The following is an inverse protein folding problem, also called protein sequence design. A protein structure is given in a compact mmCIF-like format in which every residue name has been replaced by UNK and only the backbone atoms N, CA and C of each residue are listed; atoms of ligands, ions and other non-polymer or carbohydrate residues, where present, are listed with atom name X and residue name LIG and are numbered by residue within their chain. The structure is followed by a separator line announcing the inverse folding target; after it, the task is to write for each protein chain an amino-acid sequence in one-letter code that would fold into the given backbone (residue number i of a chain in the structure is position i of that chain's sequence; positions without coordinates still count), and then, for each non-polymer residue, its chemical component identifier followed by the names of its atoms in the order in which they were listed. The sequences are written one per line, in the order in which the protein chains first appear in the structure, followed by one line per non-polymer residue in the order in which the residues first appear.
data_IF_892731257525
#
_entry.id   IF_892731257525
#
_cell.length_a   1.000
_cell.length_b   1.000
_cell.length_c   1.000
_cell.angle_alpha   90.00
_cell.angle_beta   90.00
_cell.angle_gamma   90.00
#
_symmetry.space_group_name_H-M   'P 1'
#
loop_
_entity.id
_entity.type
_entity.pdbx_description
1 polymer ?
#
# COMPACT_ATOMS: atom_id res chain seq x y z
N UNK A 1 -20.85 16.78 89.78
CA UNK A 1 -20.51 17.17 88.65
C UNK A 1 -19.71 16.76 87.87
N UNK A 2 -20.69 15.76 87.01
CA UNK A 2 -20.02 15.32 85.75
C UNK A 2 -19.97 15.40 84.39
N UNK A 3 -18.87 16.07 83.71
CA UNK A 3 -18.76 16.35 82.21
C UNK A 3 -19.08 15.06 81.21
N UNK A 4 -20.06 14.97 80.79
CA UNK A 4 -20.04 14.20 79.45
C UNK A 4 -19.19 14.78 78.40
N UNK A 5 -17.98 14.30 77.55
CA UNK A 5 -17.47 14.51 76.38
C UNK A 5 -18.39 13.68 75.76
N UNK A 6 -18.67 14.46 74.90
CA UNK A 6 -19.13 14.00 73.31
C UNK A 6 -18.43 14.17 72.41
N UNK A 7 -17.85 12.59 72.01
CA UNK A 7 -16.73 12.16 71.00
C UNK A 7 -17.98 12.18 69.32
N UNK A 8 -17.82 13.07 68.89
CA UNK A 8 -18.85 12.72 67.44
C UNK A 8 -18.45 11.74 66.39
N UNK A 9 -19.28 10.50 66.66
CA UNK A 9 -18.46 9.35 65.43
C UNK A 9 -18.74 9.62 63.79
N UNK A 10 -17.76 9.73 63.90
CA UNK A 10 -17.53 10.10 61.59
C UNK A 10 -18.66 8.78 61.21
N UNK A 11 -19.74 9.07 60.69
CA UNK A 11 -20.23 7.92 59.79
C UNK A 11 -19.15 7.93 58.28
N UNK A 12 -18.94 7.19 58.12
CA UNK A 12 -17.99 6.48 56.73
C UNK A 12 -19.38 6.17 56.23
N UNK A 13 -20.08 6.41 54.67
CA UNK A 13 -21.04 6.00 54.36
C UNK A 13 -20.56 5.09 52.80
N UNK A 14 -21.04 3.43 53.41
CA UNK A 14 -20.48 2.64 52.29
C UNK A 14 -21.51 2.85 51.08
N UNK A 15 -20.80 2.80 49.66
CA UNK A 15 -21.75 1.91 48.70
C UNK A 15 -22.94 0.86 48.96
N UNK A 16 -24.09 1.09 48.64
CA UNK A 16 -25.35 0.28 48.72
C UNK A 16 -25.43 -1.11 47.34
N UNK A 17 -25.66 -2.18 47.70
CA UNK A 17 -25.28 -3.26 46.75
C UNK A 17 -26.24 -3.16 45.65
N UNK A 18 -27.49 -1.74 45.73
CA UNK A 18 -28.49 -1.15 44.87
C UNK A 18 -27.99 -0.44 44.01
N UNK A 19 -26.76 0.88 44.44
CA UNK A 19 -26.28 1.35 43.39
C UNK A 19 -25.17 0.94 42.55
N UNK A 20 -24.88 -0.07 43.15
CA UNK A 20 -23.54 -1.00 42.45
C UNK A 20 -24.62 -2.34 41.01
N UNK A 21 -25.70 -2.33 41.29
CA UNK A 21 -26.37 -2.80 40.76
C UNK A 21 -26.97 -2.84 39.41
N UNK A 22 -27.54 -1.08 40.13
CA UNK A 22 -27.93 0.01 38.65
C UNK A 22 -26.68 0.50 37.85
N UNK A 23 -25.50 0.80 38.66
CA UNK A 23 -24.90 0.83 37.78
C UNK A 23 -23.95 0.05 36.66
N UNK A 24 -23.83 -1.23 37.21
CA UNK A 24 -23.25 -2.51 36.03
C UNK A 24 -24.44 -2.56 34.79
N UNK A 25 -26.18 -2.17 35.38
CA UNK A 25 -27.19 -2.39 34.39
C UNK A 25 -26.93 -1.31 33.24
N UNK A 26 -26.61 -0.15 33.45
CA UNK A 26 -26.97 0.93 33.07
C UNK A 26 -25.51 1.12 32.27
N UNK A 27 -24.42 0.88 32.50
CA UNK A 27 -22.89 0.47 32.09
C UNK A 27 -23.37 -0.52 30.82
N UNK A 28 -23.91 -1.89 30.83
CA UNK A 28 -24.52 -2.65 30.21
C UNK A 28 -25.00 -2.38 28.74
N UNK A 29 -26.34 -1.31 29.37
CA UNK A 29 -26.67 -0.82 28.02
C UNK A 29 -26.33 0.42 26.93
N UNK A 30 -25.28 1.40 28.14
CA UNK A 30 -24.46 2.50 27.23
C UNK A 30 -23.36 1.37 26.60
N UNK A 31 -22.56 0.21 26.55
CA UNK A 31 -21.68 0.10 25.96
C UNK A 31 -22.40 -0.47 24.95
N UNK A 32 -23.48 -1.42 24.92
CA UNK A 32 -23.84 -1.73 23.31
C UNK A 32 -24.30 -0.96 22.79
N UNK A 33 -24.69 0.69 22.73
CA UNK A 33 -25.19 1.59 21.70
C UNK A 33 -24.21 1.89 21.71
N UNK A 34 -23.01 2.13 22.07
CA UNK A 34 -21.69 2.35 21.82
C UNK A 34 -21.31 1.71 20.40
N UNK A 35 -21.11 0.74 20.59
CA UNK A 35 -20.28 -0.30 19.49
C UNK A 35 -21.06 -0.10 18.38
N UNK A 36 -22.44 -0.25 18.00
CA UNK A 36 -23.37 -0.20 17.68
C UNK A 36 -23.21 1.22 16.45
N UNK A 37 -23.02 2.43 17.55
CA UNK A 37 -22.75 3.66 16.48
C UNK A 37 -21.20 4.06 16.29
N UNK A 38 -20.11 3.39 17.03
CA UNK A 38 -18.64 3.55 16.72
C UNK A 38 -18.42 2.89 14.87
N UNK A 39 -18.80 1.84 14.88
CA UNK A 39 -18.19 0.76 14.08
C UNK A 39 -17.10 0.56 14.27
N UNK A 40 -16.14 0.19 15.46
CA UNK A 40 -14.88 0.44 15.68
C UNK A 40 -14.00 -0.62 14.62
N UNK A 41 -14.27 -1.59 14.03
CA UNK A 41 -13.83 -2.37 13.16
C UNK A 41 -13.14 -1.23 11.69
N UNK A 42 -14.71 -0.41 11.22
CA UNK A 42 -14.31 0.60 10.46
C UNK A 42 -13.20 1.79 10.82
N UNK A 43 -13.00 2.08 12.19
CA UNK A 43 -12.18 3.01 12.76
C UNK A 43 -10.87 2.70 12.00
N UNK A 44 -11.17 1.19 12.54
CA UNK A 44 -9.77 0.69 12.26
C UNK A 44 -9.11 0.56 11.02
N UNK A 45 -9.90 0.49 10.06
CA UNK A 45 -9.67 0.31 8.82
C UNK A 45 -9.43 1.77 7.82
N UNK A 46 -10.11 2.38 8.50
CA UNK A 46 -9.62 3.89 8.43
C UNK A 46 -8.40 4.36 8.89
N UNK A 47 -7.52 4.00 10.09
CA UNK A 47 -6.58 4.64 11.00
C UNK A 47 -5.13 3.58 9.64
N UNK A 48 -5.95 2.13 9.02
CA UNK A 48 -5.12 1.60 8.20
C UNK A 48 -4.80 2.50 6.96
N UNK A 49 -6.27 2.65 6.29
CA UNK A 49 -5.97 3.39 5.20
C UNK A 49 -5.15 4.87 5.44
N UNK A 50 -5.29 5.62 6.19
CA UNK A 50 -4.81 6.75 6.36
C UNK A 50 -3.11 6.33 6.36
N UNK A 51 -2.71 5.18 7.02
CA UNK A 51 -1.24 4.84 6.92
C UNK A 51 -0.63 4.08 5.40
N UNK A 52 -1.59 3.78 4.49
CA UNK A 52 -1.29 3.67 3.65
C UNK A 52 -1.40 5.32 2.61
N UNK A 53 -2.45 5.94 2.34
CA UNK A 53 -2.17 7.16 2.42
C UNK A 53 -0.91 7.81 2.27
N UNK A 54 0.10 7.90 3.91
CA UNK A 54 1.40 8.55 4.22
C UNK A 54 2.03 7.40 3.65
N UNK A 55 2.00 6.34 3.71
CA UNK A 55 2.93 5.94 3.09
C UNK A 55 3.31 5.53 1.39
N UNK A 56 2.32 5.81 0.51
CA UNK A 56 2.42 6.19 -0.82
C UNK A 56 2.87 7.27 -1.35
N UNK A 57 2.66 8.49 -0.04
CA UNK A 57 2.48 9.63 -0.27
C UNK A 57 4.35 9.90 0.04
N UNK A 58 4.63 9.36 1.03
CA UNK A 58 5.90 9.60 0.88
C UNK A 58 7.20 8.74 0.32
N UNK A 59 6.46 7.36 -0.59
CA UNK A 59 7.37 6.70 -1.17
C UNK A 59 7.42 7.47 -2.41
N UNK A 60 6.25 8.27 -2.83
CA UNK A 60 6.04 9.01 -4.59
C UNK A 60 7.37 10.19 -4.17
N UNK A 61 7.00 10.80 -3.32
CA UNK A 61 8.10 11.84 -3.39
C UNK A 61 9.48 11.36 -2.58
N UNK A 62 9.88 9.94 -2.21
CA UNK A 62 11.33 9.50 -2.21
C UNK A 62 11.98 9.09 -4.05
N UNK A 63 10.88 8.49 -4.34
CA UNK A 63 11.14 8.62 -5.97
C UNK A 63 11.41 9.58 -6.47
N UNK A 64 10.61 10.74 -6.52
CA UNK A 64 10.66 12.31 -6.96
C UNK A 64 12.17 12.44 -6.51
N UNK A 65 12.89 12.52 -5.81
CA UNK A 65 13.73 12.81 -5.19
C UNK A 65 14.65 12.43 -5.57
N UNK A 66 14.59 10.46 -5.76
CA UNK A 66 16.01 9.95 -6.31
C UNK A 66 16.17 10.22 -8.00
N UNK A 67 14.60 10.36 -8.92
CA UNK A 67 15.05 11.02 -9.96
C UNK A 67 15.35 12.19 -10.40
N UNK A 68 15.47 13.45 -9.64
CA UNK A 68 16.17 14.14 -9.43
C UNK A 68 17.87 14.92 -9.05
N UNK A 69 18.00 13.73 -8.21
CA UNK A 69 19.32 13.84 -7.55
C UNK A 69 20.44 12.90 -8.55
N UNK A 70 19.48 11.63 -9.04
CA UNK A 70 20.34 11.02 -10.13
C UNK A 70 20.83 10.80 -11.42
N UNK A 71 21.57 11.34 -12.50
CA UNK A 71 21.40 11.69 -13.83
C UNK A 71 21.36 10.71 -14.56
N UNK A 72 21.13 9.34 -14.24
CA UNK A 72 20.19 8.03 -15.13
C UNK A 72 19.72 7.34 -14.06
N UNK A 73 18.67 7.45 -13.74
CA UNK A 73 17.78 6.81 -12.51
C UNK A 73 17.43 5.95 -12.61
N UNK A 74 17.66 4.67 -12.66
CA UNK A 74 17.35 3.29 -12.22
C UNK A 74 16.22 2.96 -11.45
N UNK A 75 15.10 2.71 -11.98
CA UNK A 75 13.73 2.38 -11.02
C UNK A 75 13.49 0.72 -11.10
N UNK A 76 14.52 0.03 -11.42
CA UNK A 76 14.34 -1.84 -11.67
C UNK A 76 15.96 -2.72 -10.71
N UNK A 77 16.45 -1.40 -10.00
CA UNK A 77 17.21 -2.48 -9.37
C UNK A 77 18.70 -2.39 -9.97
N UNK A 78 18.69 -2.65 -11.58
CA UNK A 78 19.46 -3.18 -12.14
C UNK A 78 20.74 -1.92 -12.03
N UNK A 79 21.94 -2.88 -12.15
CA UNK A 79 23.05 -1.54 -12.20
C UNK A 79 23.67 -0.66 -13.63
N UNK A 80 23.14 -1.52 -14.47
CA UNK A 80 23.46 -0.53 -15.61
C UNK A 80 22.16 -0.62 -16.70
N UNK A 81 20.51 -0.88 -16.55
CA UNK A 81 19.63 -1.03 -17.33
C UNK A 81 18.52 -0.17 -16.60
N UNK A 82 17.51 0.25 -17.54
CA UNK A 82 15.47 -0.45 -16.63
C UNK A 82 14.94 -1.42 -17.75
N UNK A 83 16.15 -2.47 -17.84
CA UNK A 83 15.47 -3.56 -18.61
C UNK A 83 14.00 -4.33 -18.29
N UNK A 84 13.78 -4.26 -16.66
CA UNK A 84 12.67 -4.51 -16.22
C UNK A 84 11.25 -3.07 -16.06
N UNK A 85 11.79 -2.00 -16.78
CA UNK A 85 10.59 -0.87 -16.99
C UNK A 85 10.75 -0.98 -18.02
N UNK A 86 11.17 -1.67 -19.15
CA UNK A 86 10.99 -1.76 -20.40
C UNK A 86 9.43 -2.09 -20.99
N UNK A 87 8.55 -1.19 -21.88
CA UNK A 87 7.59 -2.13 -22.69
C UNK A 87 7.81 -2.35 -23.76
N UNK A 88 7.31 -4.18 -24.08
CA UNK A 88 8.02 -4.54 -25.14
C UNK A 88 9.63 -4.07 -26.18
N UNK A 89 10.06 -5.36 -26.52
CA UNK A 89 11.46 -4.51 -26.93
C UNK A 89 11.45 -5.58 -28.67
N UNK A 90 10.50 -4.75 -29.54
CA UNK A 90 11.01 -5.45 -31.31
C UNK A 90 12.18 -4.67 -31.85
N UNK A 91 13.01 -4.33 -31.30
CA UNK A 91 14.75 -3.80 -31.53
C UNK A 91 14.72 -2.86 -32.74
N UNK A 92 13.76 -2.18 -33.22
CA UNK A 92 13.42 -1.66 -33.95
C UNK A 92 12.49 -0.52 -34.27
N UNK A 93 11.68 0.22 -33.54
CA UNK A 93 10.86 1.60 -32.61
C UNK A 93 11.26 1.85 -31.84
N UNK A 94 11.45 3.55 -31.80
CA UNK A 94 11.45 4.29 -30.60
C UNK A 94 10.26 4.60 -30.68
N UNK A 95 9.47 5.01 -29.36
CA UNK A 95 8.52 5.56 -29.32
C UNK A 95 7.22 4.42 -28.94
N UNK A 96 6.36 4.93 -28.10
CA UNK A 96 4.60 4.33 -27.39
C UNK A 96 4.05 4.25 -28.85
N UNK A 97 3.46 2.90 -28.79
CA UNK A 97 2.93 2.61 -29.89
C UNK A 97 1.98 1.24 -30.09
N UNK A 98 1.29 0.71 -29.27
CA UNK A 98 0.17 -0.36 -29.68
C UNK A 98 1.28 -2.04 -29.61
N UNK A 99 0.77 -2.69 -29.27
CA UNK A 99 1.43 -4.35 -29.80
C UNK A 99 1.17 -4.65 -31.12
N UNK A 100 2.19 -4.63 -31.28
CA UNK A 100 2.85 -5.73 -32.87
C UNK A 100 2.29 -6.95 -32.55
N UNK A 101 1.66 -7.58 -33.63
CA UNK A 101 1.49 -8.79 -33.44
C UNK A 101 3.09 -10.50 -33.57
N UNK A 102 3.44 -10.62 -32.46
CA UNK A 102 4.66 -11.55 -32.52
C UNK A 102 6.43 -11.11 -32.00
N UNK A 103 6.21 -10.28 -31.06
CA UNK A 103 7.34 -10.40 -30.14
C UNK A 103 7.29 -11.02 -29.01
N UNK A 104 8.03 -11.80 -28.54
CA UNK A 104 7.90 -12.87 -27.47
C UNK A 104 7.72 -12.78 -25.96
N UNK A 105 8.02 -11.45 -25.34
CA UNK A 105 7.99 -11.15 -23.79
C UNK A 105 7.88 -9.71 -23.58
N UNK A 106 6.97 -9.66 -22.94
CA UNK A 106 7.32 -8.17 -21.81
C UNK A 106 8.28 -8.31 -20.77
N UNK A 107 9.21 -7.21 -20.94
CA UNK A 107 10.22 -7.23 -19.61
C UNK A 107 9.57 -6.69 -18.51
N UNK A 108 8.72 -5.79 -18.49
CA UNK A 108 8.07 -5.09 -17.24
C UNK A 108 7.60 -6.14 -16.49
N UNK A 109 8.19 -5.52 -15.27
CA UNK A 109 7.90 -6.26 -13.75
C UNK A 109 7.26 -5.94 -13.25
N UNK A 110 6.26 -6.40 -12.02
CA UNK A 110 5.34 -5.83 -11.18
C UNK A 110 6.28 -6.08 -9.84
N UNK A 111 6.59 -5.52 -9.02
CA UNK A 111 6.77 -5.48 -7.73
C UNK A 111 5.74 -5.61 -6.66
N UNK A 112 5.95 -6.88 -5.68
CA UNK A 112 5.08 -6.41 -4.19
C UNK A 112 5.30 -6.36 -3.07
N UNK A 113 4.87 -5.71 -2.29
CA UNK A 113 5.25 -5.93 -0.75
C UNK A 113 5.21 -7.11 -0.18
N UNK A 114 4.58 -8.14 -0.60
CA UNK A 114 4.58 -9.43 -0.57
C UNK A 114 5.68 -10.53 -0.10
N UNK A 115 5.94 -10.77 1.19
CA UNK A 115 7.41 -11.71 0.94
C UNK A 115 7.29 -13.23 -0.08
N UNK A 116 8.34 -13.40 -0.83
CA UNK A 116 8.65 -14.28 -1.03
C UNK A 116 8.65 -15.96 -0.38
N UNK A 117 8.06 -16.11 0.89
CA UNK A 117 7.64 -17.16 1.65
C UNK A 117 6.78 -17.94 0.86
N UNK A 118 5.67 -17.60 0.07
CA UNK A 118 5.29 -18.46 -0.90
C UNK A 118 4.75 -17.74 -2.39
N UNK A 119 5.19 -18.22 -3.51
CA UNK A 119 5.44 -17.42 -4.91
C UNK A 119 4.00 -17.32 -5.20
N UNK A 120 3.53 -16.17 -5.62
CA UNK A 120 2.67 -15.87 -6.40
C UNK A 120 2.61 -16.63 -7.83
N UNK A 121 1.79 -17.29 -8.64
CA UNK A 121 1.60 -18.75 -9.82
C UNK A 121 0.52 -17.72 -10.57
N UNK A 122 0.47 -16.66 -10.30
CA UNK A 122 -1.02 -16.01 -10.86
C UNK A 122 -0.90 -15.70 -12.60
N UNK A 123 -1.29 -16.38 -13.62
CA UNK A 123 -1.11 -16.28 -15.12
C UNK A 123 -2.64 -15.41 -15.63
N UNK A 124 -3.68 -14.75 -15.01
CA UNK A 124 -4.44 -14.23 -15.45
C UNK A 124 -4.42 -13.16 -16.03
N UNK A 125 -3.52 -12.01 -16.23
CA UNK A 125 -3.19 -10.58 -15.65
C UNK A 125 -3.02 -10.47 -17.81
N UNK A 126 -4.16 -10.18 -17.96
CA UNK A 126 -4.02 -9.99 -19.63
C UNK A 126 -5.61 -8.82 -19.99
N UNK A 127 -5.38 -7.91 -19.92
CA UNK A 127 -5.66 -6.87 -20.48
C UNK A 127 -4.87 -5.99 -21.16
N UNK A 128 -3.95 -4.96 -20.68
CA UNK A 128 -2.82 -3.95 -21.42
C UNK A 128 -1.45 -4.33 -21.42
N UNK A 129 -1.16 -5.58 -20.64
CA UNK A 129 0.48 -6.26 -20.93
C UNK A 129 0.21 -7.80 -21.42
N UNK A 130 -0.50 -7.72 -22.90
CA UNK A 130 -0.33 -9.17 -23.28
C UNK A 130 1.01 -10.18 -22.92
N UNK A 131 0.88 -10.47 -22.26
CA UNK A 131 1.43 -11.67 -21.88
C UNK A 131 2.18 -11.28 -20.33
N UNK A 132 1.54 -11.35 -19.80
CA UNK A 132 2.50 -11.19 -17.88
C UNK A 132 2.07 -12.94 -17.33
N UNK A 133 3.25 -13.34 -16.86
CA UNK A 133 3.10 -14.78 -16.20
C UNK A 133 3.46 -14.92 -14.80
N UNK A 134 3.28 -15.46 -14.13
CA UNK A 134 4.36 -15.99 -13.06
C UNK A 134 5.44 -15.32 -12.67
N UNK A 135 6.21 -15.68 -13.50
CA UNK A 135 7.86 -15.31 -13.94
C UNK A 135 7.90 -13.59 -13.75
N UNK A 136 6.82 -12.67 -13.80
CA UNK A 136 6.51 -11.11 -13.70
C UNK A 136 6.49 -10.86 -12.93
N UNK A 137 5.71 -11.37 -11.76
CA UNK A 137 5.91 -10.82 -10.62
C UNK A 137 7.37 -11.11 -9.71
N UNK A 138 7.76 -10.07 -9.10
CA UNK A 138 9.21 -10.10 -8.19
C UNK A 138 8.57 -9.88 -6.52
N UNK A 139 8.48 -10.65 -5.88
CA UNK A 139 8.63 -10.69 -4.52
C UNK A 139 10.42 -11.22 -3.95
N UNK A 140 10.46 -10.13 -2.91
CA UNK A 140 11.47 -10.14 -1.79
C UNK A 140 11.77 -10.95 -1.07
N UNK A 141 12.86 -11.86 -0.57
CA UNK A 141 12.87 -12.17 0.70
C UNK A 141 12.41 -11.40 1.75
N UNK A 142 12.04 -11.61 3.23
CA UNK A 142 11.31 -11.39 4.03
C UNK A 142 13.01 -10.58 4.94
N UNK A 143 14.13 -11.16 4.61
CA UNK A 143 14.69 -10.63 5.19
C UNK A 143 15.32 -8.95 4.57
N UNK A 144 14.65 -8.64 3.35
CA UNK A 144 15.47 -7.90 2.38
C UNK A 144 13.89 -6.25 2.13
N UNK A 145 13.05 -7.22 2.43
CA UNK A 145 11.62 -6.51 2.16
C UNK A 145 11.73 -5.03 2.01
N UNK A 146 12.30 -4.60 3.66
CA UNK A 146 12.44 -3.06 4.00
C UNK A 146 13.81 -2.81 3.75
N UNK A 147 14.27 -2.98 2.49
CA UNK A 147 15.43 -2.82 2.20
C UNK A 147 15.29 -1.09 1.52
N UNK A 148 16.06 0.01 1.57
CA UNK A 148 16.33 0.61 1.04
C UNK A 148 17.53 1.07 -0.32
N UNK A 149 18.38 0.13 -0.24
CA UNK A 149 19.84 -0.05 -0.65
C UNK A 149 19.39 -0.61 -2.47
N UNK A 150 17.91 -0.61 -3.17
CA UNK A 150 17.41 -1.27 -4.09
C UNK A 150 17.69 -2.85 -4.20
N UNK A 151 17.94 -3.48 -2.98
CA UNK A 151 17.37 -4.77 -2.81
C UNK A 151 15.86 -5.01 -2.26
N UNK A 152 15.28 -3.89 -1.82
CA UNK A 152 13.72 -4.11 -1.18
C UNK A 152 12.85 -4.31 -2.16
N UNK A 153 11.35 -4.69 -1.88
CA UNK A 153 10.38 -4.61 -2.71
C UNK A 153 9.83 -3.38 -4.06
N UNK A 154 10.61 -2.01 -3.27
CA UNK A 154 10.80 -1.35 -4.42
C UNK A 154 12.16 -1.22 -4.79
N UNK A 155 12.98 -1.13 -5.49
CA UNK A 155 14.13 -1.65 -6.44
C UNK A 155 14.65 -0.48 -6.61
N UNK A 156 14.70 1.04 -5.71
CA UNK A 156 15.31 2.00 -6.03
C UNK A 156 16.49 1.83 -4.75
N UNK A 157 17.63 2.64 -5.23
CA UNK A 157 19.06 2.71 -4.49
C UNK A 157 18.82 4.00 -3.74
N UNK A 158 17.67 4.10 -3.05
CA UNK A 158 17.18 5.49 -2.09
C UNK A 158 18.62 6.03 -1.36
N UNK A 159 19.63 5.35 -1.11
CA UNK A 159 20.46 5.17 0.07
C UNK A 159 22.01 6.22 -1.00
N UNK A 160 21.54 6.59 -2.87
CA UNK A 160 22.58 6.97 -3.44
C UNK A 160 22.18 8.48 -3.38
N UNK A 161 21.12 8.99 -2.96
CA UNK A 161 20.46 10.25 -2.35
C UNK A 161 21.34 11.10 -1.88
N UNK A 162 21.89 12.37 -2.19
CA UNK A 162 22.79 13.08 -1.64
C UNK A 162 21.94 13.68 -0.07
N UNK A 163 22.68 13.26 0.87
CA UNK A 163 21.78 13.80 2.03
C UNK A 163 21.25 12.62 2.80
N UNK A 164 21.54 11.23 2.11
CA UNK A 164 20.85 10.30 2.65
C UNK A 164 19.26 10.18 2.37
N UNK A 165 18.93 8.40 2.68
CA UNK A 165 17.94 8.24 1.98
C UNK A 165 16.40 8.95 2.69
N UNK A 166 15.74 9.46 2.39
CA UNK A 166 14.47 9.98 2.66
C UNK A 166 13.37 9.27 3.36
N UNK A 167 13.58 7.87 2.98
CA UNK A 167 13.15 6.99 4.04
C UNK A 167 14.09 6.15 4.36
N UNK A 168 13.78 5.81 5.88
CA UNK A 168 14.69 4.53 6.78
C UNK A 168 14.41 2.85 5.89
N UNK A 169 12.86 2.96 6.04
CA UNK A 169 12.47 1.47 5.49
C UNK A 169 11.43 1.81 4.34
N UNK A 170 11.62 0.78 3.16
CA UNK A 170 9.99 0.63 2.74
C UNK A 170 8.95 0.17 3.77
N UNK A 171 7.90 1.06 3.61
CA UNK A 171 6.56 0.64 3.82
C UNK A 171 5.88 -0.59 3.32
N UNK A 172 5.57 -1.52 4.29
CA UNK A 172 4.67 -2.62 3.74
C UNK A 172 2.91 -2.16 4.02
N UNK A 173 1.93 -2.72 3.53
CA UNK A 173 0.55 -2.57 3.76
C UNK A 173 0.38 -2.89 5.39
N UNK A 174 0.01 -2.66 5.86
CA UNK A 174 -0.36 -2.70 7.34
C UNK A 174 -1.28 -4.57 8.20
N UNK A 175 -2.02 -5.27 6.69
CA UNK A 175 -2.48 -6.53 6.33
C UNK A 175 -1.14 -7.28 5.22
N UNK A 176 -1.23 -7.26 4.35
CA UNK A 176 0.11 -7.44 3.75
C UNK A 176 -0.15 -9.17 3.29
N UNK A 177 -1.70 -8.86 2.95
CA UNK A 177 -1.59 -10.37 2.76
C UNK A 177 -2.63 -10.33 1.20
N UNK A 178 -2.04 -11.41 0.52
CA UNK A 178 -3.21 -11.95 -0.40
C UNK A 178 -4.38 -12.87 -0.45
N UNK A 179 -5.31 -13.13 -0.67
CA UNK A 179 -6.03 -14.34 -0.53
C UNK A 179 -5.99 -15.31 -1.59
N UNK A 180 -5.57 -15.15 -2.71
CA UNK A 180 -5.70 -16.66 -3.58
C UNK A 180 -3.79 -16.24 -4.26
N UNK A 181 -3.07 -16.97 -4.33
CA UNK A 181 -1.70 -16.64 -4.82
C UNK A 181 -1.28 -16.77 -6.43
N UNK A 182 -2.75 -18.15 -7.01
CA UNK A 182 -2.64 -18.00 -8.14
C UNK A 182 -3.37 -17.12 -9.03
N UNK A 183 -4.12 -16.23 -8.23
CA UNK A 183 -5.10 -15.12 -9.07
C UNK A 183 -5.34 -13.89 -8.02
N UNK A 184 -4.37 -12.83 -7.99
CA UNK A 184 -4.58 -11.95 -7.51
C UNK A 184 -5.21 -10.67 -7.34
N UNK A 185 -6.07 -10.48 -6.70
CA UNK A 185 -6.61 -9.66 -6.81
C UNK A 185 -6.57 -7.61 -6.72
N UNK A 186 -7.53 -6.66 -6.99
CA UNK A 186 -7.86 -5.81 -7.09
C UNK A 186 -8.37 -5.39 -5.24
N UNK A 187 -8.96 -6.26 -4.52
CA UNK A 187 -8.82 -6.78 -2.96
C UNK A 187 -8.01 -7.06 -2.42
N UNK A 188 -6.86 -7.76 -2.43
CA UNK A 188 -5.45 -8.22 -2.09
C UNK A 188 -5.03 -6.63 -1.35
N UNK A 189 -4.59 -7.06 -0.25
CA UNK A 189 -3.87 -5.64 0.89
C UNK A 189 -2.28 -6.13 1.00
N UNK A 190 -1.71 -5.43 -0.43
CA UNK A 190 -0.33 -5.14 -0.57
C UNK A 190 -0.19 -4.06 -1.28
N UNK A 191 0.95 -3.47 -1.53
CA UNK A 191 1.48 -2.48 -2.39
C UNK A 191 1.73 -3.11 -3.59
N UNK A 192 1.81 -2.58 -4.90
CA UNK A 192 2.08 -2.79 -6.02
C UNK A 192 3.06 -1.71 -6.58
N UNK A 193 3.88 -2.00 -7.18
CA UNK A 193 5.02 -0.92 -7.50
C UNK A 193 5.28 -1.31 -9.45
N UNK A 194 5.53 -0.92 -10.48
CA UNK A 194 5.99 -1.04 -11.26
C UNK A 194 6.45 0.35 -12.12
N UNK A 195 7.09 0.45 -12.71
CA UNK A 195 7.84 1.55 -13.86
C UNK A 195 7.97 1.22 -14.80
N UNK A 196 8.07 2.68 -15.97
CA UNK A 196 8.32 2.67 -17.45
C UNK A 196 9.86 3.59 -17.64
N UNK A 197 10.25 3.18 -18.66
CA UNK A 197 11.44 3.84 -19.20
C UNK A 197 11.44 3.78 -20.67
N UNK A 198 11.53 5.14 -20.90
CA UNK A 198 11.94 5.57 -22.55
C UNK A 198 13.17 5.18 -22.75
N UNK A 199 13.63 3.98 -23.66
CA UNK A 199 14.80 3.96 -24.81
C UNK A 199 15.58 5.31 -25.21
N UNK A 200 14.36 6.50 -25.63
CA UNK A 200 14.87 7.42 -26.16
C UNK A 200 15.95 8.21 -25.59
N UNK A 201 16.18 9.29 -25.83
CA UNK A 201 17.62 10.44 -25.76
C UNK A 201 17.34 11.08 -23.87
N UNK A 202 15.88 10.61 -23.56
CA UNK A 202 15.37 11.66 -22.61
C UNK A 202 15.40 11.47 -21.41
N UNK A 203 15.72 10.03 -21.27
CA UNK A 203 15.85 8.89 -20.08
C UNK A 203 14.97 9.36 -18.83
N UNK A 204 13.82 9.19 -19.54
CA UNK A 204 12.48 9.61 -18.36
C UNK A 204 11.70 8.37 -18.30
N UNK A 205 12.45 7.77 -16.82
CA UNK A 205 11.39 6.61 -16.36
C UNK A 205 10.39 7.36 -15.56
N UNK A 206 9.56 7.06 -16.07
CA UNK A 206 8.01 6.73 -15.25
C UNK A 206 7.72 5.62 -13.97
N UNK A 207 6.85 5.73 -13.34
CA UNK A 207 6.92 5.13 -12.05
C UNK A 207 5.21 5.34 -11.60
N UNK A 208 4.51 4.32 -11.47
CA UNK A 208 3.26 4.01 -10.78
C UNK A 208 3.58 2.66 -9.64
N UNK A 209 2.41 3.35 -8.21
CA UNK A 209 2.09 2.83 -6.74
C UNK A 209 0.78 2.23 -6.97
N UNK A 210 0.31 1.25 -6.55
CA UNK A 210 -1.03 0.88 -5.92
C UNK A 210 -1.00 0.15 -4.71
N UNK A 211 -1.89 0.23 -4.22
CA UNK A 211 -3.01 0.13 -3.07
C UNK A 211 -4.19 0.10 -2.93
N UNK A 212 -4.64 -1.02 -2.33
CA UNK A 212 -6.16 -1.45 -2.16
C UNK A 212 -6.65 -0.34 -0.96
N UNK A 213 -7.59 0.65 -0.82
CA UNK A 213 -8.41 0.78 1.03
C UNK A 213 -9.36 -0.06 1.34
N UNK A 214 -9.28 0.11 2.22
CA UNK A 214 -10.15 -0.95 3.19
C UNK A 214 -11.66 -0.04 3.77
N UNK A 215 -11.39 0.61 3.96
CA UNK A 215 -12.38 1.60 4.58
C UNK A 215 -13.75 1.64 4.05
N UNK A 216 -14.73 1.39 3.93
CA UNK A 216 -16.04 2.29 3.90
C UNK A 216 -16.31 3.74 3.00
N UNK A 217 -15.28 4.49 3.54
CA UNK A 217 -15.21 5.59 3.60
C UNK A 217 -14.41 5.71 1.87
N UNK A 218 -13.46 5.38 1.92
CA UNK A 218 -12.23 5.59 0.83
C UNK A 218 -12.05 4.43 -0.38
N UNK A 219 -13.02 3.31 0.03
CA UNK A 219 -13.11 2.53 -0.90
C UNK A 219 -13.52 2.83 -2.41
N UNK A 220 -13.58 1.95 -2.98
CA UNK A 220 -14.69 2.54 -4.54
C UNK A 220 -16.48 2.60 -3.95
N UNK A 221 -16.79 3.66 -4.32
CA UNK A 221 -18.16 3.42 -3.84
C UNK A 221 -18.51 4.66 -2.55
N UNK A 222 -17.41 5.05 -1.93
CA UNK A 222 -17.02 5.15 -0.32
C UNK A 222 -17.32 6.59 -0.68
N UNK A 223 -17.32 7.69 0.64
CA UNK A 223 -18.02 9.06 0.49
C UNK A 223 -16.66 9.65 -0.16
N UNK A 224 -15.36 9.14 0.47
CA UNK A 224 -14.39 10.11 0.07
C UNK A 224 -13.72 9.31 -1.32
N UNK A 225 -13.90 8.30 -1.72
CA UNK A 225 -13.50 7.14 -2.39
C UNK A 225 -12.15 7.58 -3.62
N UNK A 226 -11.56 7.66 -2.63
CA UNK A 226 -9.34 7.70 -3.08
C UNK A 226 -9.29 6.87 -3.86
N UNK A 227 -9.52 5.84 -4.82
CA UNK A 227 -9.17 5.39 -6.06
C UNK A 227 -9.78 5.59 -7.00
N UNK A 228 -11.34 5.80 -7.47
CA UNK A 228 -11.70 6.64 -8.09
C UNK A 228 -11.86 8.09 -8.31
N UNK A 229 -11.24 8.57 -7.62
CA UNK A 229 -10.64 10.14 -7.64
C UNK A 229 -8.94 10.59 -7.49
N UNK A 230 -8.07 9.29 -8.03
CA UNK A 230 -6.74 9.62 -8.04
C UNK A 230 -6.16 10.29 -9.60
N UNK A 231 -7.15 9.99 -10.58
CA UNK A 231 -6.65 10.46 -11.85
C UNK A 231 -5.78 8.98 -12.89
N UNK A 232 -6.08 7.83 -12.19
CA UNK A 232 -5.42 6.78 -12.87
C UNK A 232 -6.20 5.89 -13.30
N UNK A 233 -5.60 4.86 -14.01
CA UNK A 233 -7.12 4.03 -14.92
C UNK A 233 -7.50 2.85 -14.28
N UNK A 234 -7.17 2.54 -12.43
CA UNK A 234 -7.69 1.27 -12.11
C UNK A 234 -8.98 1.97 -10.76
N UNK A 235 -9.62 2.17 -11.10
CA UNK A 235 -10.95 2.43 -10.03
C UNK A 235 -11.00 1.75 -8.64
N UNK A 236 -10.37 0.76 -8.74
CA UNK A 236 -10.28 -0.41 -7.23
C UNK A 236 -9.16 -0.18 -6.60
N UNK A 237 -8.07 0.45 -7.13
CA UNK A 237 -6.98 0.87 -6.44
C UNK A 237 -6.62 2.69 -6.24
N UNK A 238 -5.79 2.68 -5.08
CA UNK A 238 -5.33 3.85 -5.08
C UNK A 238 -4.13 4.12 -5.45
N UNK A 239 -3.72 4.93 -6.48
CA UNK A 239 -2.31 5.03 -7.24
C UNK A 239 -1.94 6.38 -7.35
N UNK A 240 -0.54 6.46 -6.96
CA UNK A 240 0.31 7.22 -7.39
C UNK A 240 1.17 7.10 -8.42
N UNK A 241 2.05 7.95 -8.72
CA UNK A 241 3.33 7.54 -9.29
C UNK A 241 3.27 9.32 -10.18
N UNK A 242 4.10 9.19 -11.28
CA UNK A 242 4.51 9.90 -12.47
C UNK A 242 3.68 9.71 -13.36
N UNK A 243 3.40 8.52 -14.17
CA UNK A 243 2.11 8.06 -14.81
C UNK A 243 1.24 6.95 -14.10
N UNK A 244 0.14 7.32 -14.44
CA UNK A 244 -0.99 6.06 -13.71
C UNK A 244 -1.66 5.10 -14.15
N UNK A 245 -0.76 4.90 -15.04
CA UNK A 245 -1.24 3.61 -16.72
C UNK A 245 -0.49 2.69 -17.11
N UNK A 246 0.53 2.45 -16.06
CA UNK A 246 1.94 1.53 -16.20
C UNK A 246 1.29 0.05 -15.62
N UNK A 247 0.44 0.04 -14.12
CA UNK A 247 -0.11 -1.22 -13.55
C UNK A 247 -1.60 -1.32 -14.39
N UNK A 248 -2.39 -2.72 -14.28
CA UNK A 248 -3.24 -3.04 -14.90
C UNK A 248 -4.69 -2.29 -14.59
N UNK A 249 -5.32 -1.47 -15.50
CA UNK A 249 -6.36 -0.78 -15.22
C UNK A 249 -7.74 -1.54 -14.70
N UNK A 250 -7.47 -3.12 -15.46
CA UNK A 250 -9.01 -3.53 -15.35
C UNK A 250 -8.56 -5.74 -15.31
N UNK A 251 -9.32 -5.92 -14.89
CA UNK A 251 -9.38 -7.28 -14.56
C UNK A 251 -8.26 -7.75 -13.58
N UNK A 252 -8.83 -8.75 -12.51
CA UNK A 252 -8.09 -9.84 -11.67
C UNK A 252 -6.41 -9.10 -11.56
N UNK A 253 -5.90 -7.92 -11.43
CA UNK A 253 -5.30 -7.02 -10.50
C UNK A 253 -5.64 -5.57 -10.44
#
# INVERSE_FOLDING_TARGET
MQNLNLTIAKRTKGFTLLELLIVIAILAILATVVVLVLNPAETLKKTRDSQRLSDMNTLRAAIALYVTQIGQPKLDGTAFSDTNCLDRFDGNTPDFGEPLNGAASNLRKIWVSLPDSSDITDTSISTNMANLASADFNQIVVADLYKTNGNGWIPVQFNAIQGGPPIANLPVDPTNAVTDLASVANEDLIYRYSCRSSRAASNSTTFEINARMESDDFKPGGASDKAAKDGGNNSNLYEVGTDLSILPGTDGF
#
